data_IF_063757433310
#
_entry.id   IF_063757433310
#
_cell.length_a   1.000
_cell.length_b   1.000
_cell.length_c   1.000
_cell.angle_alpha   90.00
_cell.angle_beta   90.00
_cell.angle_gamma   90.00
#
_symmetry.space_group_name_H-M   'P 1'
#
loop_
_entity.id
_entity.type
_entity.pdbx_description
1 polymer ?
#
# COMPACT_ATOMS: atom_id res chain seq x y z
N UNK A 1 -28.15 12.62 -4.29
CA UNK A 1 -27.91 10.93 -4.19
C UNK A 1 -26.65 10.94 -4.07
N UNK A 2 -26.03 9.97 -2.85
CA UNK A 2 -24.41 9.94 -2.93
C UNK A 2 -23.98 9.12 -3.69
N UNK A 3 -23.31 8.71 -4.33
CA UNK A 3 -22.36 7.89 -5.41
C UNK A 3 -21.91 6.70 -4.78
N UNK A 4 -21.78 5.50 -5.41
CA UNK A 4 -20.97 4.57 -4.69
C UNK A 4 -19.83 4.85 -3.88
N UNK A 5 -19.18 5.48 -4.18
CA UNK A 5 -17.91 5.70 -4.00
C UNK A 5 -17.56 6.75 -2.64
N UNK A 6 -18.45 7.44 -2.79
CA UNK A 6 -18.99 8.32 -1.51
C UNK A 6 -19.38 7.88 -0.05
N UNK A 7 -20.29 6.82 -0.82
CA UNK A 7 -21.19 5.65 0.49
C UNK A 7 -19.90 4.95 0.94
N UNK A 8 -18.31 4.06 0.02
CA UNK A 8 -17.63 3.75 0.51
C UNK A 8 -16.24 4.81 1.04
N UNK A 9 -15.88 5.66 1.16
CA UNK A 9 -15.63 6.64 1.85
C UNK A 9 -16.02 6.59 3.32
N UNK A 10 -17.42 7.30 3.06
CA UNK A 10 -18.32 6.79 4.40
C UNK A 10 -18.09 5.72 5.51
N UNK A 11 -17.92 4.61 4.91
CA UNK A 11 -18.03 3.29 5.28
C UNK A 11 -16.25 2.82 5.90
N UNK A 12 -15.43 3.72 4.82
CA UNK A 12 -14.22 3.33 5.25
C UNK A 12 -13.19 4.19 6.51
N UNK A 13 -14.52 5.72 6.59
CA UNK A 13 -13.87 6.24 7.83
C UNK A 13 -14.92 5.50 9.26
N UNK A 14 -15.83 5.46 9.29
CA UNK A 14 -16.83 4.46 9.92
C UNK A 14 -16.26 3.31 10.48
N UNK A 15 -15.50 2.82 9.42
CA UNK A 15 -14.94 1.54 10.31
C UNK A 15 -13.42 1.65 10.80
N UNK A 16 -12.63 2.94 10.13
CA UNK A 16 -11.37 2.99 10.94
C UNK A 16 -11.84 4.34 12.27
N UNK A 17 -12.92 4.59 12.58
CA UNK A 17 -12.97 4.93 14.06
C UNK A 17 -14.05 3.88 14.61
N UNK A 18 -14.61 2.84 14.52
CA UNK A 18 -14.47 1.62 15.15
C UNK A 18 -13.41 0.78 15.88
N UNK A 19 -13.87 0.51 16.81
CA UNK A 19 -12.64 -0.91 17.62
C UNK A 19 -13.13 -1.74 18.06
N UNK A 20 -12.94 -2.90 18.22
CA UNK A 20 -11.62 -3.08 16.78
C UNK A 20 -11.47 -3.18 15.70
N UNK A 21 -11.28 -2.54 14.74
CA UNK A 21 -10.96 -2.85 13.08
C UNK A 21 -10.51 -4.43 12.69
N UNK A 22 -11.34 -5.09 12.45
CA UNK A 22 -11.03 -6.10 11.34
C UNK A 22 -10.40 -6.21 10.01
N UNK A 23 -9.52 -6.80 10.03
CA UNK A 23 -8.72 -7.30 8.94
C UNK A 23 -9.28 -7.05 7.55
N UNK A 24 -10.28 -8.51 8.02
CA UNK A 24 -11.13 -8.75 6.63
C UNK A 24 -12.09 -7.62 6.24
N UNK A 25 -12.68 -6.17 7.33
CA UNK A 25 -13.27 -5.57 6.98
C UNK A 25 -12.77 -4.39 5.95
N UNK A 26 -11.38 -4.05 6.48
CA UNK A 26 -10.64 -3.30 5.34
C UNK A 26 -10.65 -3.98 3.79
N UNK A 27 -10.07 -5.66 3.70
CA UNK A 27 -10.26 -5.95 2.58
C UNK A 27 -11.48 -5.93 1.98
N UNK A 28 -12.39 -5.94 2.59
CA UNK A 28 -13.69 -6.04 1.46
C UNK A 28 -14.21 -4.92 1.28
N UNK A 29 -13.81 -3.54 2.12
CA UNK A 29 -13.81 -2.46 1.41
C UNK A 29 -12.84 -1.92 0.06
N UNK A 30 -11.89 -2.60 0.88
CA UNK A 30 -10.57 -1.71 -0.57
C UNK A 30 -11.50 -2.91 -1.84
N UNK A 31 -11.65 -3.81 -2.04
CA UNK A 31 -12.12 -4.69 -2.91
C UNK A 31 -13.38 -4.43 -3.66
N UNK A 32 -14.27 -3.30 -2.90
CA UNK A 32 -15.89 -2.79 -3.16
C UNK A 32 -15.32 -1.84 -3.97
N UNK A 33 -14.10 -0.98 -3.71
CA UNK A 33 -13.14 -0.02 -4.47
C UNK A 33 -12.43 -0.46 -5.84
N UNK A 34 -12.28 -1.82 -5.93
CA UNK A 34 -11.52 -2.13 -6.98
C UNK A 34 -12.69 -2.49 -8.12
N UNK A 35 -13.81 -3.16 -7.62
CA UNK A 35 -14.74 -3.30 -8.37
C UNK A 35 -16.22 -2.35 -9.14
N UNK A 36 -15.80 -1.10 -8.22
CA UNK A 36 -15.98 0.47 -8.93
C UNK A 36 -16.05 0.25 -10.82
N UNK A 37 -16.94 0.96 -11.57
CA UNK A 37 -16.63 1.34 -12.93
C UNK A 37 -15.74 2.74 -12.73
N UNK A 38 -14.95 2.35 -13.78
CA UNK A 38 -14.73 3.74 -13.92
C UNK A 38 -13.24 4.12 -13.01
N UNK A 39 -12.11 2.97 -13.15
CA UNK A 39 -10.96 2.53 -12.35
C UNK A 39 -9.76 4.06 -12.06
N UNK A 40 -9.93 4.87 -13.38
CA UNK A 40 -9.10 5.86 -13.38
C UNK A 40 -9.28 6.61 -12.29
N UNK A 41 -10.98 7.37 -12.56
CA UNK A 41 -11.86 8.21 -11.78
C UNK A 41 -11.42 7.42 -10.06
N UNK A 42 -12.03 6.36 -10.33
CA UNK A 42 -12.08 5.91 -8.50
C UNK A 42 -10.40 5.73 -8.00
N UNK A 43 -9.60 5.75 -8.92
CA UNK A 43 -7.76 5.63 -7.91
C UNK A 43 -7.25 7.40 -7.78
N UNK A 44 -8.03 8.06 -9.28
CA UNK A 44 -7.95 9.74 -9.32
C UNK A 44 -8.35 10.08 -7.70
N UNK A 45 -9.55 9.77 -7.14
CA UNK A 45 -10.34 10.32 -6.06
C UNK A 45 -9.57 9.25 -4.54
N UNK A 46 -9.54 8.04 -4.60
CA UNK A 46 -8.60 7.53 -3.39
C UNK A 46 -7.09 8.20 -2.97
N UNK A 47 -6.29 8.56 -4.10
CA UNK A 47 -5.42 9.46 -4.08
C UNK A 47 -5.85 10.79 -3.59
N UNK A 48 -6.49 11.50 -4.02
CA UNK A 48 -6.72 12.82 -3.79
C UNK A 48 -7.69 13.13 -1.95
N UNK A 49 -8.72 11.75 -2.08
CA UNK A 49 -9.30 12.03 -0.99
C UNK A 49 -8.86 11.12 0.57
N UNK A 50 -8.17 9.92 0.24
CA UNK A 50 -8.11 9.04 1.62
C UNK A 50 -6.63 9.10 1.60
N UNK A 51 -5.32 9.13 0.93
CA UNK A 51 -4.16 8.96 1.12
C UNK A 51 -3.06 9.85 1.95
N UNK A 52 -3.87 10.95 2.43
CA UNK A 52 -3.43 11.71 3.39
C UNK A 52 -4.79 11.83 4.69
N UNK A 53 -5.64 10.79 4.65
CA UNK A 53 -6.26 10.86 5.74
C UNK A 53 -5.88 10.78 6.87
N UNK A 54 -6.36 11.07 8.14
CA UNK A 54 -5.44 10.83 9.99
C UNK A 54 -5.73 9.71 10.07
N UNK A 55 -6.83 8.83 9.96
CA UNK A 55 -6.56 7.69 10.51
C UNK A 55 -6.48 6.20 9.31
N UNK A 56 -5.34 5.77 10.24
CA UNK A 56 -4.26 4.36 8.98
C UNK A 56 -5.04 3.44 8.46
N UNK A 57 -6.33 3.15 8.60
CA UNK A 57 -6.91 1.85 8.38
C UNK A 57 -7.66 2.42 6.95
N UNK A 58 -8.12 3.80 6.66
CA UNK A 58 -8.83 4.73 5.79
C UNK A 58 -7.57 4.69 4.84
N UNK A 59 -6.04 4.93 4.96
CA UNK A 59 -4.90 5.19 4.40
C UNK A 59 -4.37 3.48 3.74
N UNK A 60 -4.90 2.67 4.40
CA UNK A 60 -4.91 1.19 4.13
C UNK A 60 -5.69 0.71 3.62
N UNK A 61 -7.04 0.90 3.21
CA UNK A 61 -7.91 0.96 1.96
C UNK A 61 -8.16 1.25 0.94
N UNK A 62 -7.47 2.34 0.81
CA UNK A 62 -7.22 2.86 -0.29
C UNK A 62 -5.72 2.80 -0.96
N UNK A 63 -4.28 2.67 -0.67
CA UNK A 63 -3.54 1.81 -0.61
C UNK A 63 -4.18 0.50 -1.51
N UNK A 64 -4.72 -0.40 -0.79
CA UNK A 64 -4.93 -1.63 -1.08
C UNK A 64 -6.04 -1.97 -1.87
N UNK A 65 -7.17 -0.51 -2.23
CA UNK A 65 -7.59 -0.94 -3.44
C UNK A 65 -6.95 -0.20 -4.82
N UNK A 66 -6.31 0.69 -4.55
CA UNK A 66 -5.71 0.75 -5.79
C UNK A 66 -4.83 -0.47 -6.59
N UNK A 67 -3.78 -0.98 -5.82
CA UNK A 67 -3.78 -2.28 -5.36
C UNK A 67 -3.88 -3.60 -6.50
N UNK A 68 -4.86 -3.49 -5.62
CA UNK A 68 -6.51 -4.51 -6.24
C UNK A 68 -7.21 -4.29 -7.13
N UNK A 69 -7.01 -2.81 -7.91
CA UNK A 69 -7.50 -2.62 -9.14
C UNK A 69 -6.99 -3.07 -10.65
N UNK A 70 -5.83 -2.95 -10.19
CA UNK A 70 -4.51 -3.12 -11.19
C UNK A 70 -4.51 -2.04 -12.29
N UNK A 71 -4.98 -0.83 -12.32
CA UNK A 71 -4.55 0.39 -13.05
C UNK A 71 -4.16 1.20 -12.38
N UNK A 72 -2.65 0.84 -13.07
CA UNK A 72 -1.29 1.72 -12.26
C UNK A 72 -0.94 3.13 -13.29
N UNK A 73 -1.52 3.11 -14.39
CA UNK A 73 -1.04 4.30 -15.17
C UNK A 73 -2.11 5.90 -14.96
N UNK A 74 -2.72 5.81 -13.80
CA UNK A 74 -3.44 6.55 -12.96
C UNK A 74 -2.55 7.65 -12.55
N UNK A 75 -2.83 9.42 -12.97
CA UNK A 75 -1.55 10.39 -12.65
C UNK A 75 -1.68 10.68 -10.79
N UNK A 76 -0.32 10.70 -10.03
CA UNK A 76 -0.18 11.42 -8.72
C UNK A 76 -0.39 9.88 -8.23
N UNK A 77 -0.78 8.56 -8.85
CA UNK A 77 -0.80 7.67 -8.21
C UNK A 77 0.93 7.26 -7.48
N UNK A 78 1.78 7.32 -8.40
CA UNK A 78 3.12 6.52 -8.30
C UNK A 78 3.76 7.86 -7.24
N UNK A 79 3.52 8.97 -7.19
CA UNK A 79 3.78 10.03 -6.46
C UNK A 79 3.43 9.64 -5.15
N UNK A 80 2.13 9.71 -5.04
CA UNK A 80 1.21 8.84 -3.87
C UNK A 80 2.12 7.87 -2.87
N UNK A 81 1.87 6.73 -3.76
CA UNK A 81 2.53 5.47 -3.31
C UNK A 81 4.09 5.52 -2.74
N UNK A 82 4.74 6.65 -3.43
CA UNK A 82 6.40 7.01 -2.55
C UNK A 82 6.19 7.69 -2.12
N UNK A 83 5.32 8.68 -1.88
CA UNK A 83 5.11 9.04 -0.16
C UNK A 83 4.46 8.48 0.70
N UNK A 84 3.89 7.24 1.00
CA UNK A 84 3.52 6.03 1.16
C UNK A 84 5.01 5.31 2.61
N UNK A 85 5.72 5.20 1.52
CA UNK A 85 7.02 4.53 1.97
C UNK A 85 7.11 5.50 3.65
N UNK A 86 7.17 6.74 3.50
CA UNK A 86 7.43 7.12 4.51
C UNK A 86 6.37 7.66 5.59
N UNK A 87 5.20 6.75 5.56
CA UNK A 87 4.08 6.97 6.44
C UNK A 87 4.48 6.32 7.53
N UNK A 88 3.72 7.27 9.11
CA UNK A 88 4.04 6.93 10.44
C UNK A 88 3.89 5.57 10.59
N UNK A 89 3.13 4.39 10.25
CA UNK A 89 2.49 3.55 10.26
C UNK A 89 3.36 2.22 9.35
N UNK A 90 3.49 1.51 10.46
CA UNK A 90 4.56 0.29 9.49
C UNK A 90 3.42 -0.26 8.55
N UNK A 91 2.16 -0.84 8.66
CA UNK A 91 1.47 -1.47 7.98
C UNK A 91 1.19 -0.68 6.89
N UNK A 92 0.86 1.11 6.47
CA UNK A 92 0.59 1.56 5.43
C UNK A 92 1.77 1.61 4.77
N UNK A 93 2.87 1.64 5.09
CA UNK A 93 4.27 1.19 4.39
C UNK A 93 4.52 -0.01 3.63
N UNK A 94 3.81 -0.76 4.50
CA UNK A 94 4.11 -2.29 3.99
C UNK A 94 3.14 -2.56 2.71
N UNK A 95 1.91 -1.65 2.84
CA UNK A 95 0.78 -1.81 1.37
C UNK A 95 1.34 -1.46 0.12
N UNK A 96 1.90 0.27 0.75
CA UNK A 96 2.84 1.04 -0.14
C UNK A 96 4.05 0.07 -1.01
N UNK A 97 4.50 0.05 -0.63
CA UNK A 97 5.77 -1.12 -0.65
C UNK A 97 4.99 -2.63 -1.69
N UNK A 98 4.00 -3.15 -1.78
CA UNK A 98 3.67 -4.18 -2.08
C UNK A 98 2.59 -3.13 -3.52
N UNK A 99 2.42 -2.25 -3.51
CA UNK A 99 1.49 -1.32 -4.29
C UNK A 99 2.83 -1.10 -5.07
N UNK A 100 4.05 -0.67 -4.89
CA UNK A 100 4.88 -0.40 -5.56
C UNK A 100 5.81 -1.39 -6.25
N UNK A 101 5.53 -2.83 -5.54
CA UNK A 101 6.07 -3.85 -5.97
C UNK A 101 5.24 -4.60 -7.59
N UNK A 102 3.80 -4.19 -7.18
CA UNK A 102 2.78 -4.87 -8.19
C UNK A 102 3.01 -4.15 -9.76
N UNK A 103 3.15 -2.88 -9.08
CA UNK A 103 3.12 -1.72 -10.32
C UNK A 103 4.50 -1.86 -11.32
N UNK A 104 5.50 -2.53 -10.59
CA UNK A 104 6.93 -2.26 -11.12
C UNK A 104 7.41 -0.74 -10.88
N UNK A 105 7.08 0.01 -10.37
CA UNK A 105 7.20 1.76 -9.84
C UNK A 105 8.74 1.76 -9.36
N UNK A 106 9.27 1.98 -10.66
CA UNK A 106 10.98 2.11 -10.35
C UNK A 106 11.59 3.95 -10.37
N UNK A 107 12.58 4.32 -9.59
CA UNK A 107 13.39 5.45 -9.44
C UNK A 107 14.18 5.33 -8.60
N UNK A 108 15.24 6.89 -8.63
CA UNK A 108 16.36 6.60 -7.78
C UNK A 108 15.66 6.93 -6.28
N UNK A 109 14.30 7.96 -6.33
CA UNK A 109 13.51 8.17 -5.01
C UNK A 109 13.58 7.01 -4.39
N UNK A 110 12.04 5.83 -5.22
CA UNK A 110 11.87 4.31 -4.35
C UNK A 110 12.77 4.03 -3.99
N UNK A 111 13.29 3.36 -4.69
CA UNK A 111 14.77 2.34 -4.38
C UNK A 111 15.64 3.29 -3.08
N UNK A 112 15.60 4.26 -2.73
CA UNK A 112 16.09 5.09 -1.99
C UNK A 112 15.40 4.75 -0.48
N UNK A 113 14.08 5.25 -0.44
CA UNK A 113 13.21 5.07 0.57
C UNK A 113 12.86 3.58 0.94
N UNK A 114 12.87 3.13 0.08
CA UNK A 114 12.81 1.76 0.26
C UNK A 114 14.21 0.74 1.06
N UNK A 115 15.14 1.23 0.47
CA UNK A 115 16.83 1.05 1.48
C UNK A 115 15.96 1.56 2.74
N UNK A 116 15.88 2.87 3.11
CA UNK A 116 15.64 3.36 4.41
C UNK A 116 14.58 2.60 5.37
N UNK A 117 13.57 1.80 4.36
CA UNK A 117 12.71 1.16 4.86
C UNK A 117 12.85 -0.10 5.43
N UNK A 118 13.90 -0.86 4.45
CA UNK A 118 14.14 -1.60 4.88
C UNK A 118 15.44 -1.98 5.56
N UNK A 119 16.15 -0.93 6.57
CA UNK A 119 17.07 -0.88 6.91
C UNK A 119 18.12 -2.36 7.05
N UNK A 120 18.09 -2.58 7.88
CA UNK A 120 18.99 -3.83 8.50
C UNK A 120 18.81 -5.34 8.41
N UNK A 121 17.55 -5.58 7.82
CA UNK A 121 16.81 -6.78 6.80
C UNK A 121 17.70 -7.54 6.46
N UNK A 122 18.02 -8.76 7.00
CA UNK A 122 18.66 -9.87 5.77
C UNK A 122 17.48 -11.28 5.99
N UNK A 123 17.52 -11.13 4.39
CA UNK A 123 16.50 -12.44 4.09
C UNK A 123 17.70 -13.78 3.97
N UNK A 124 16.95 -15.04 4.51
CA UNK A 124 15.36 -15.43 4.72
C UNK A 124 15.53 -15.20 6.35
N UNK A 125 17.00 -14.94 6.92
CA UNK A 125 15.96 -15.04 8.36
C UNK A 125 14.91 -14.06 9.35
N UNK A 126 15.06 -13.25 8.95
CA UNK A 126 14.08 -11.95 8.96
C UNK A 126 12.76 -12.11 8.32
N UNK A 127 12.60 -13.38 7.40
CA UNK A 127 11.48 -13.33 6.84
C UNK A 127 10.73 -14.62 7.47
N UNK A 128 11.93 -15.70 8.05
CA UNK A 128 10.84 -16.62 8.95
C UNK A 128 11.13 -15.85 10.79
N UNK A 129 11.46 -15.09 11.26
CA UNK A 129 10.88 -14.51 11.98
C UNK A 129 9.78 -13.37 12.02
N UNK A 130 9.22 -12.95 10.99
CA UNK A 130 8.17 -12.86 10.26
C UNK A 130 6.83 -13.66 10.54
N UNK A 131 7.17 -14.92 10.23
CA UNK A 131 6.48 -15.69 10.33
C UNK A 131 6.01 -16.46 11.88
N UNK A 132 7.00 -16.38 12.53
CA UNK A 132 6.66 -16.47 14.46
C UNK A 132 6.17 -15.64 14.66
N UNK A 133 6.00 -14.24 14.46
CA UNK A 133 5.65 -13.26 15.04
C UNK A 133 4.90 -12.33 14.05
N UNK A 134 3.58 -12.50 13.25
CA UNK A 134 3.20 -12.21 12.29
C UNK A 134 2.00 -10.62 12.87
N UNK A 135 2.16 -10.24 14.07
CA UNK A 135 1.80 -9.02 14.84
C UNK A 135 2.87 -8.19 14.78
N UNK A 136 4.54 -8.13 14.31
CA UNK A 136 5.33 -6.90 14.29
C UNK A 136 5.08 -6.49 12.67
N UNK A 137 4.46 -5.65 12.84
CA UNK A 137 4.24 -4.60 11.90
C UNK A 137 5.13 -4.19 11.26
N UNK A 138 6.31 -3.34 12.47
CA UNK A 138 7.57 -2.93 11.96
C UNK A 138 8.60 -3.66 11.29
N UNK A 139 8.64 -5.22 11.43
CA UNK A 139 9.53 -5.92 11.02
C UNK A 139 9.03 -6.41 9.45
N UNK A 140 7.70 -6.46 9.39
CA UNK A 140 6.61 -6.92 8.24
C UNK A 140 6.69 -5.81 6.96
N UNK A 141 7.12 -5.03 7.80
CA UNK A 141 7.08 -3.33 6.60
C UNK A 141 8.63 -3.45 6.12
N UNK A 142 9.58 -3.92 7.02
CA UNK A 142 11.00 -3.53 6.49
C UNK A 142 11.37 -4.68 5.63
N UNK A 143 10.30 -6.59 6.00
CA UNK A 143 11.11 -7.42 5.06
C UNK A 143 10.43 -7.45 3.27
N UNK A 144 9.37 -6.25 3.55
CA UNK A 144 8.36 -6.03 2.34
C UNK A 144 9.20 -5.40 1.60
N UNK A 145 10.08 -4.06 2.41
CA UNK A 145 10.44 -3.30 1.17
C UNK A 145 11.79 -3.50 0.69
N UNK A 146 12.37 -4.76 1.61
CA UNK A 146 13.77 -5.65 0.97
C UNK A 146 13.28 -6.43 0.09
N UNK A 147 12.22 -6.72 0.39
CA UNK A 147 11.69 -8.15 -0.89
C UNK A 147 11.42 -7.15 -2.26
N UNK A 148 10.77 -6.06 -2.06
CA UNK A 148 10.93 -5.24 -3.21
C UNK A 148 11.82 -4.72 -3.83
N UNK A 149 12.86 -4.24 -3.16
CA UNK A 149 13.96 -3.50 -3.84
C UNK A 149 15.01 -4.43 -4.39
N UNK A 150 14.90 -5.91 -3.87
CA UNK A 150 15.88 -6.74 -4.91
C UNK A 150 14.30 -6.90 -5.86
N UNK A 151 13.26 -6.81 -5.81
CA UNK A 151 13.07 -7.31 -7.07
C UNK A 151 13.00 -6.19 -8.08
N UNK A 152 12.73 -5.20 -7.88
CA UNK A 152 13.41 -3.93 -8.72
C UNK A 152 14.72 -4.02 -9.58
N UNK A 153 15.75 -4.88 -8.31
CA UNK A 153 17.24 -4.64 -9.18
C UNK A 153 17.41 -5.76 -9.72
N UNK A 154 16.91 -6.99 -9.04
CA UNK A 154 17.20 -7.96 -10.17
C UNK A 154 16.30 -8.05 -11.71
N UNK A 155 15.27 -6.88 -11.61
CA UNK A 155 15.16 -7.07 -12.92
C UNK A 155 15.75 -6.02 -13.98
N UNK A 156 16.75 -5.62 -13.45
CA UNK A 156 17.71 -4.81 -14.18
C UNK A 156 18.96 -5.61 -15.19
N UNK A 157 18.98 -6.69 -14.15
CA UNK A 157 20.57 -7.86 -14.86
C UNK A 157 19.76 -8.40 -16.07
N UNK A 158 18.27 -8.46 -16.38
CA UNK A 158 18.09 -9.01 -17.88
C UNK A 158 18.09 -8.12 -18.60
N UNK A 159 18.68 -6.91 -18.85
CA UNK A 159 18.81 -6.34 -20.22
C UNK A 159 19.54 -5.92 -20.64
N UNK A 160 21.12 -6.16 -20.24
CA UNK A 160 22.63 -6.29 -20.98
C UNK A 160 22.68 -7.21 -21.86
#
# INVERSE_FOLDING_TARGET
MHSQFDRLVAKSIELGNSFPVMPIEEIRLSVAFAELPDLHNVISRLVQELFEHENMHVRRIAINACRRAQTFDVQGLKEGLTNKLNDPEAWVRYDAAWAIHEAKYDNPLIRELLILNAGNVKLPDDENRVRENPGNSALQAQVKARKTLNALMDGQEGLE
#
